data_IF_225973228797
#
_entry.id   IF_225973228797
#
_cell.length_a   1.000
_cell.length_b   1.000
_cell.length_c   1.000
_cell.angle_alpha   90.00
_cell.angle_beta   90.00
_cell.angle_gamma   90.00
#
_symmetry.space_group_name_H-M   'P 1'
#
loop_
_entity.id
_entity.type
_entity.pdbx_description
1 polymer ?
#
# COMPACT_ATOMS: atom_id res chain seq x y z
N UNK A 1 5.94 -0.28 -10.22
CA UNK A 1 4.62 -1.56 -10.33
C UNK A 1 3.39 -1.17 -10.52
N UNK A 2 3.03 -2.15 -10.99
CA UNK A 2 1.47 -2.09 -11.52
C UNK A 2 0.74 -1.44 -10.02
N UNK A 3 -0.53 -1.05 -10.52
CA UNK A 3 -1.78 -0.97 -9.29
C UNK A 3 -2.55 -2.37 -8.60
N UNK A 4 -2.16 -2.78 -9.48
CA UNK A 4 -2.63 -4.54 -9.27
C UNK A 4 -1.40 -5.34 -8.58
N UNK A 5 -0.24 -4.99 -8.61
CA UNK A 5 0.81 -5.12 -7.85
C UNK A 5 0.53 -5.50 -6.32
N UNK A 6 0.22 -3.80 -6.21
CA UNK A 6 -0.04 -3.39 -4.76
C UNK A 6 -1.21 -4.04 -4.26
N UNK A 7 -1.97 -4.01 -5.37
CA UNK A 7 -3.62 -4.35 -4.64
C UNK A 7 -3.59 -6.17 -4.11
N UNK A 8 -2.23 -6.87 -4.78
CA UNK A 8 -2.28 -8.32 -4.70
C UNK A 8 -1.23 -8.70 -3.64
N UNK A 9 -0.31 -7.68 -2.94
CA UNK A 9 0.78 -7.81 -2.38
C UNK A 9 0.23 -7.67 -0.79
N UNK A 10 -0.92 -6.02 -0.92
CA UNK A 10 -1.61 -6.08 0.32
C UNK A 10 -2.71 -7.25 0.80
N UNK A 11 -3.49 -7.55 -0.41
CA UNK A 11 -4.32 -8.90 -0.21
C UNK A 11 -3.63 -9.72 0.28
N UNK A 12 -2.26 -10.32 -0.03
CA UNK A 12 -2.05 -11.32 0.60
C UNK A 12 -1.18 -11.27 1.64
N UNK A 13 -0.92 -9.91 2.48
CA UNK A 13 -0.48 -9.27 3.58
C UNK A 13 -1.22 -9.51 4.58
N UNK A 14 -2.51 -9.13 4.20
CA UNK A 14 -3.73 -9.12 5.32
C UNK A 14 -4.27 -10.36 5.27
N UNK A 15 -4.02 -11.03 4.96
CA UNK A 15 -4.53 -12.86 4.03
C UNK A 15 -6.14 -12.21 3.98
N UNK A 16 -6.40 -11.63 3.46
CA UNK A 16 -7.93 -10.98 2.95
C UNK A 16 -8.56 -12.10 2.28
N UNK A 17 -9.61 -12.11 1.84
CA UNK A 17 -10.61 -12.46 0.40
C UNK A 17 -11.43 -11.14 0.00
N UNK A 18 -11.91 -11.24 -1.25
CA UNK A 18 -12.50 -10.60 -2.46
C UNK A 18 -13.35 -9.48 -1.63
N UNK A 19 -14.06 -10.26 -0.71
CA UNK A 19 -15.07 -9.68 0.36
C UNK A 19 -14.57 -8.83 1.34
N UNK A 20 -13.94 -9.06 1.89
CA UNK A 20 -12.88 -8.04 3.01
C UNK A 20 -12.60 -6.89 1.74
N UNK A 21 -11.78 -7.07 0.84
CA UNK A 21 -10.95 -6.21 0.23
C UNK A 21 -12.40 -5.36 -0.17
N UNK A 22 -13.35 -5.62 -0.78
CA UNK A 22 -14.55 -4.83 -1.06
C UNK A 22 -15.28 -3.94 0.31
N UNK A 23 -15.11 -4.30 1.39
CA UNK A 23 -15.09 -3.30 2.80
C UNK A 23 -14.50 -2.51 3.10
N UNK A 24 -13.23 -2.68 2.92
CA UNK A 24 -11.54 -2.27 3.12
C UNK A 24 -12.44 -0.95 1.46
N UNK A 25 -12.21 -0.85 0.41
CA UNK A 25 -12.54 -0.12 -0.43
C UNK A 25 -13.41 0.97 0.03
N UNK A 26 -14.73 0.09 0.42
CA UNK A 26 -16.19 0.79 0.71
C UNK A 26 -15.60 2.14 1.85
N UNK A 27 -14.88 1.89 2.54
CA UNK A 27 -14.39 2.88 3.77
C UNK A 27 -13.71 3.99 3.28
N UNK A 28 -12.65 3.58 1.79
CA UNK A 28 -12.35 4.51 1.07
C UNK A 28 -13.15 5.77 -0.01
N UNK A 29 -15.23 4.95 0.39
CA UNK A 29 -15.76 5.85 -0.44
C UNK A 29 -15.76 5.55 -2.09
N UNK A 30 -15.51 3.69 -2.27
CA UNK A 30 -15.19 3.45 -3.51
C UNK A 30 -16.45 1.72 -3.17
N UNK A 31 -17.04 2.16 -3.95
CA UNK A 31 -18.08 1.01 -3.85
C UNK A 31 -17.59 -0.04 -5.07
N UNK A 32 -17.24 -1.44 -4.70
CA UNK A 32 -16.90 -2.15 -5.92
C UNK A 32 -17.46 -3.77 -5.27
N UNK A 33 -17.83 -4.62 -6.15
CA UNK A 33 -17.78 -5.60 -5.84
C UNK A 33 -16.88 -7.18 -5.79
N UNK A 34 -17.15 -8.02 -4.95
CA UNK A 34 -16.03 -9.27 -5.32
C UNK A 34 -15.41 -9.49 -6.56
N UNK A 35 -16.05 -9.55 -7.84
CA UNK A 35 -16.25 -9.93 -8.83
C UNK A 35 -15.10 -9.15 -10.04
N UNK A 36 -15.09 -7.46 -9.21
CA UNK A 36 -14.54 -6.44 -10.11
C UNK A 36 -13.35 -6.13 -9.35
N UNK A 37 -12.97 -6.55 -8.01
CA UNK A 37 -12.01 -6.79 -7.80
C UNK A 37 -11.15 -8.36 -8.07
N UNK A 38 -11.88 -9.09 -8.37
CA UNK A 38 -11.16 -10.12 -9.00
C UNK A 38 -10.56 -10.05 -9.99
N UNK A 39 -11.06 -9.29 -11.09
CA UNK A 39 -10.35 -9.10 -12.26
C UNK A 39 -9.20 -7.74 -12.15
N UNK A 40 -9.07 -7.05 -10.50
CA UNK A 40 -8.00 -6.27 -10.58
C UNK A 40 -6.70 -7.21 -9.83
N UNK A 41 -7.35 -8.14 -9.48
CA UNK A 41 -6.32 -9.48 -8.61
C UNK A 41 -6.02 -10.25 -9.86
N UNK A 42 -6.47 -10.47 -11.24
CA UNK A 42 -5.70 -10.94 -12.26
C UNK A 42 -4.53 -10.65 -12.69
N UNK A 43 -3.62 -11.38 -13.02
CA UNK A 43 -2.10 -11.44 -13.67
C UNK A 43 -2.30 -10.84 -14.84
N UNK A 44 -1.39 -9.72 -15.51
CA UNK A 44 -1.41 -9.39 -16.68
C UNK A 44 -1.96 -10.12 -18.09
N UNK A 45 -0.96 -11.59 -18.10
CA UNK A 45 -1.03 -12.58 -18.75
C UNK A 45 -3.06 -13.59 -18.62
N UNK A 46 -3.41 -12.63 -18.18
CA UNK A 46 -4.55 -13.69 -17.62
C UNK A 46 -5.56 -13.30 -18.46
N UNK A 47 -6.81 -14.42 -18.84
CA UNK A 47 -7.54 -13.60 -20.16
C UNK A 47 -8.52 -12.69 -19.15
N UNK A 48 -8.96 -11.42 -19.89
CA UNK A 48 -9.97 -10.55 -19.18
C UNK A 48 -9.15 -9.96 -17.60
N UNK A 49 -7.86 -9.46 -17.95
CA UNK A 49 -7.29 -8.78 -17.07
C UNK A 49 -7.51 -7.51 -17.37
N UNK A 50 -7.99 -6.61 -16.49
CA UNK A 50 -8.17 -4.82 -16.13
C UNK A 50 -7.38 -4.54 -15.53
N UNK A 51 -6.63 -3.70 -15.94
CA UNK A 51 -5.41 -2.37 -14.91
C UNK A 51 -6.42 -1.76 -13.36
N UNK A 52 -5.97 -2.16 -12.45
CA UNK A 52 -6.47 -1.26 -11.42
C UNK A 52 -6.41 0.05 -11.27
N UNK A 53 -7.26 0.76 -11.52
CA UNK A 53 -7.04 2.51 -11.75
C UNK A 53 -6.56 2.89 -10.09
N UNK A 54 -5.17 3.97 -10.80
CA UNK A 54 -4.50 4.44 -9.30
C UNK A 54 -5.47 5.17 -8.50
N UNK A 55 -6.20 5.68 -8.68
CA UNK A 55 -7.47 6.58 -8.10
C UNK A 55 -8.11 4.99 -6.82
N UNK A 56 -8.42 4.05 -7.33
CA UNK A 56 -9.21 2.90 -6.74
C UNK A 56 -7.96 2.20 -5.80
N UNK A 57 -6.55 2.00 -6.17
CA UNK A 57 -5.76 1.73 -5.38
C UNK A 57 -5.39 3.03 -3.94
N UNK A 58 -5.42 4.07 -4.63
CA UNK A 58 -5.74 5.16 -3.81
C UNK A 58 -6.81 4.93 -2.93
N UNK A 59 -7.66 4.50 -3.44
CA UNK A 59 -9.00 4.90 -2.18
C UNK A 59 -8.80 3.46 -0.91
N UNK A 60 -8.18 2.56 -1.90
CA UNK A 60 -8.00 1.48 -1.04
C UNK A 60 -6.84 1.53 0.04
N UNK A 61 -6.29 2.10 0.19
CA UNK A 61 -5.33 2.27 0.87
C UNK A 61 -5.39 3.42 2.14
N UNK A 62 -6.54 4.32 1.58
CA UNK A 62 -7.34 5.09 2.74
C UNK A 62 -7.87 4.67 3.16
N UNK A 63 -8.43 3.23 2.83
CA UNK A 63 -9.89 2.03 3.49
C UNK A 63 -8.93 1.79 4.24
N UNK A 64 -8.02 1.29 3.94
CA UNK A 64 -7.32 0.28 4.99
C UNK A 64 -6.46 1.39 6.17
N UNK A 65 -6.30 2.44 5.90
CA UNK A 65 -5.35 3.36 7.20
C UNK A 65 -7.14 3.21 8.02
N UNK A 66 -8.44 3.67 7.10
CA UNK A 66 -9.37 3.33 8.15
C UNK A 66 -9.75 2.43 9.34
N UNK A 67 -9.08 1.33 8.65
CA UNK A 67 -9.73 -0.04 8.76
C UNK A 67 -8.55 -0.46 10.05
N UNK A 68 -7.57 0.08 10.12
CA UNK A 68 -6.38 -0.36 10.81
C UNK A 68 -6.58 1.04 12.26
N UNK A 69 -6.79 1.95 11.35
CA UNK A 69 -6.33 3.63 12.60
C UNK A 69 -7.62 4.04 13.16
N UNK A 70 -8.86 3.61 12.66
CA UNK A 70 -10.51 4.03 12.75
C UNK A 70 -10.37 5.47 12.02
N UNK A 71 -11.24 5.99 11.64
CA UNK A 71 -12.30 6.75 11.11
C UNK A 71 -12.06 7.89 12.09
N UNK A 72 -11.61 8.97 12.02
CA UNK A 72 -11.60 10.09 13.25
C UNK A 72 -12.64 11.40 12.66
N UNK A 73 -13.75 11.20 13.05
CA UNK A 73 -14.98 12.10 12.52
C UNK A 73 -14.67 13.30 12.58
N UNK A 74 -13.97 14.18 13.44
CA UNK A 74 -13.30 15.90 13.41
C UNK A 74 -11.91 15.95 12.55
N UNK A 75 -11.81 14.87 11.95
CA UNK A 75 -10.44 14.95 11.33
C UNK A 75 -10.83 15.24 9.46
N UNK A 76 -10.18 16.22 8.62
CA UNK A 76 -10.40 15.70 7.53
C UNK A 76 -10.08 14.47 6.92
N UNK A 77 -11.12 14.13 5.79
CA UNK A 77 -11.48 12.75 5.22
C UNK A 77 -10.23 12.89 4.21
N UNK A 78 -9.20 11.58 4.40
CA UNK A 78 -8.29 11.16 3.54
C UNK A 78 -8.54 11.15 1.99
N UNK A 79 -8.27 12.41 1.72
CA UNK A 79 -8.27 12.34 -0.37
C UNK A 79 -7.58 11.52 -0.89
N UNK A 80 -7.94 10.95 -2.01
CA UNK A 80 -7.63 9.82 -2.63
C UNK A 80 -7.20 10.68 -3.62
N UNK A 81 -5.64 10.45 -4.17
CA UNK A 81 -5.19 10.84 -5.11
C UNK A 81 -5.10 10.42 -6.83
N UNK A 82 -5.44 10.98 -7.57
CA UNK A 82 -5.70 10.69 -8.88
C UNK A 82 -4.68 10.08 -9.73
N UNK A 83 -3.65 10.04 -9.23
CA UNK A 83 -2.11 9.03 -9.57
C UNK A 83 -1.29 9.18 -8.23
N UNK A 84 -0.83 7.62 -8.28
CA UNK A 84 -0.14 7.14 -7.46
C UNK A 84 1.18 6.53 -7.75
N UNK A 85 2.02 6.72 -6.73
CA UNK A 85 3.80 6.82 -6.94
C UNK A 85 3.89 5.76 -5.87
N UNK A 86 5.03 4.65 -5.75
CA UNK A 86 5.79 4.23 -4.53
C UNK A 86 5.74 4.98 -3.36
N UNK A 87 5.90 6.06 -3.41
CA UNK A 87 6.11 7.11 -2.14
C UNK A 87 5.13 7.72 -1.71
N UNK A 88 3.76 7.38 -2.13
CA UNK A 88 2.33 7.87 -1.51
C UNK A 88 1.66 6.41 -0.77
N UNK A 89 2.29 5.01 -1.33
CA UNK A 89 2.24 4.14 -1.64
C UNK A 89 2.91 3.83 0.05
N UNK A 90 4.28 3.81 0.18
CA UNK A 90 4.97 3.85 1.20
C UNK A 90 4.51 4.19 2.51
N UNK A 91 4.15 6.00 2.37
CA UNK A 91 3.26 6.76 3.39
C UNK A 91 2.38 5.98 3.90
N UNK A 92 0.99 5.80 3.09
CA UNK A 92 0.21 5.38 3.44
C UNK A 92 0.00 4.09 4.05
N UNK A 93 1.02 2.77 3.63
CA UNK A 93 1.31 1.62 4.48
C UNK A 93 1.72 1.71 5.63
N UNK A 94 2.77 2.81 5.52
CA UNK A 94 3.52 3.29 6.85
C UNK A 94 2.26 3.60 8.07
N UNK A 95 1.37 4.48 7.58
CA UNK A 95 0.40 5.17 8.25
C UNK A 95 -0.57 3.63 8.47
N UNK A 96 -0.76 3.05 8.03
CA UNK A 96 -2.11 1.77 7.92
C UNK A 96 -1.60 0.77 8.94
N UNK A 97 -0.02 0.39 8.89
CA UNK A 97 0.25 -0.73 9.77
C UNK A 97 1.07 0.04 10.88
N UNK A 98 1.49 1.70 11.18
CA UNK A 98 1.34 1.90 12.48
C UNK A 98 3.05 1.68 12.41
N UNK A 99 3.87 1.91 11.04
CA UNK A 99 5.13 1.73 10.84
C UNK A 99 6.27 3.09 11.53
N UNK A 100 7.45 2.82 11.98
CA UNK A 100 8.07 3.67 12.62
C UNK A 100 8.82 3.68 11.63
N UNK A 101 9.81 5.01 11.35
CA UNK A 101 11.45 4.21 10.03
C UNK A 101 12.06 3.25 10.81
N UNK A 102 12.66 3.27 12.06
CA UNK A 102 12.97 2.11 12.36
C UNK A 102 13.02 0.60 11.79
N UNK A 103 11.38 1.02 11.97
CA UNK A 103 10.85 -0.57 11.61
C UNK A 103 10.21 -0.97 10.27
N UNK A 104 10.52 0.00 9.26
CA UNK A 104 10.63 -0.25 7.67
C UNK A 104 12.33 -0.49 7.52
N UNK A 105 13.43 0.38 7.92
CA UNK A 105 14.71 -0.29 8.00
C UNK A 105 14.52 -2.10 8.84
N UNK A 106 14.27 -2.88 9.73
CA UNK A 106 13.76 -4.04 10.20
C UNK A 106 13.67 -4.95 8.80
N UNK A 107 12.38 -4.24 8.59
CA UNK A 107 11.49 -5.20 7.64
C UNK A 107 12.70 -5.28 6.66
N UNK A 108 13.30 -4.25 5.53
CA UNK A 108 14.56 -4.31 4.39
C UNK A 108 15.48 -4.62 4.66
N UNK A 109 16.31 -4.72 6.07
CA UNK A 109 17.30 -5.82 6.28
C UNK A 109 17.06 -6.66 6.35
N UNK A 110 16.00 -7.74 6.83
CA UNK A 110 15.50 -8.57 6.87
C UNK A 110 15.06 -9.39 6.10
N UNK A 111 14.89 -8.26 4.76
CA UNK A 111 14.92 -9.34 3.53
C UNK A 111 16.26 -8.66 2.71
N UNK A 112 17.37 -8.78 3.68
CA UNK A 112 18.37 -7.95 2.81
C UNK A 112 18.99 -7.46 1.35
N UNK A 113 17.99 -6.67 1.67
CA UNK A 113 18.07 -5.31 1.07
C UNK A 113 18.78 -4.20 1.80
N UNK A 114 19.55 -3.66 1.26
CA UNK A 114 20.99 -2.48 1.53
C UNK A 114 19.82 -1.04 1.64
N UNK A 115 19.73 -0.54 2.54
CA UNK A 115 19.08 1.28 2.38
C UNK A 115 19.52 1.40 3.79
N UNK A 116 19.80 2.84 3.91
CA UNK A 116 19.93 3.78 5.28
C UNK A 116 18.96 4.49 5.54
N UNK A 117 18.76 4.87 7.16
CA UNK A 117 17.51 5.05 7.56
C UNK A 117 17.27 6.95 6.78
N UNK A 118 18.63 7.53 6.58
CA UNK A 118 18.64 8.45 5.60
C UNK A 118 17.54 8.63 4.58
N UNK A 119 18.03 7.33 3.76
CA UNK A 119 17.04 7.13 2.59
C UNK A 119 15.69 7.17 2.37
N UNK A 120 15.07 6.19 3.64
CA UNK A 120 13.81 5.85 3.61
C UNK A 120 13.21 7.36 4.56
N UNK A 121 13.72 8.37 4.89
CA UNK A 121 13.48 9.19 5.45
C UNK A 121 13.23 10.61 4.03
N UNK A 122 14.23 10.59 3.42
CA UNK A 122 14.15 11.19 1.82
C UNK A 122 12.90 11.13 1.52
N UNK A 123 12.83 9.20 1.10
CA UNK A 123 11.42 8.39 0.46
C UNK A 123 9.92 9.67 1.07
N UNK A 124 10.35 9.83 2.12
CA UNK A 124 9.15 10.38 3.29
C UNK A 124 8.54 11.87 2.67
N UNK A 125 9.41 12.52 2.57
CA UNK A 125 9.67 13.93 2.13
C UNK A 125 8.68 14.25 1.09
N UNK A 126 8.20 15.74 1.29
CA UNK A 126 7.33 16.25 0.34
C UNK A 126 7.73 16.13 -1.13
N UNK A 127 7.29 16.06 -2.08
CA UNK A 127 7.84 16.24 -3.50
C UNK A 127 8.77 17.12 -3.97
N UNK A 128 8.24 18.43 -3.01
CA UNK A 128 9.43 20.04 -3.51
C UNK A 128 10.43 20.09 -2.80
N UNK A 129 10.70 18.67 -1.55
CA UNK A 129 11.66 19.07 -0.87
C UNK A 129 13.15 18.70 -1.47
N UNK A 130 14.14 19.44 -1.06
CA UNK A 130 15.74 20.06 -1.56
C UNK A 130 16.15 18.46 -1.43
N UNK A 131 15.73 17.07 -0.80
CA UNK A 131 16.31 16.12 -0.32
C UNK A 131 14.89 15.27 -0.11
N UNK A 132 14.12 15.52 -1.61
CA UNK A 132 12.91 14.14 -2.08
C UNK A 132 13.99 13.12 -2.68
N UNK A 133 13.26 11.80 -2.57
CA UNK A 133 14.17 10.66 -3.11
C UNK A 133 13.05 9.71 -3.66
N UNK A 134 13.04 9.91 -5.38
CA UNK A 134 11.99 8.50 -5.67
C UNK A 134 11.87 7.08 -4.84
N UNK A 135 10.68 6.75 -4.76
CA UNK A 135 10.65 5.39 -4.06
C UNK A 135 10.53 4.64 -5.07
N UNK A 136 11.79 3.82 -5.57
CA UNK A 136 12.05 2.49 -6.39
C UNK A 136 11.03 1.23 -6.50
N UNK A 137 11.15 0.63 -7.30
CA UNK A 137 10.09 -0.17 -7.51
C UNK A 137 10.45 -1.73 -7.08
N UNK A 138 12.23 -1.48 -6.99
CA UNK A 138 12.62 -2.89 -6.55
C UNK A 138 12.64 -2.72 -4.79
N UNK A 139 12.56 -0.99 -4.00
CA UNK A 139 12.60 -0.89 -2.68
C UNK A 139 11.38 -1.50 -2.49
N UNK A 140 10.29 -0.83 -2.95
CA UNK A 140 8.61 -1.53 -2.86
C UNK A 140 8.57 -2.82 -3.09
N UNK A 141 9.07 -3.86 -4.14
CA UNK A 141 8.53 -4.76 -4.08
C UNK A 141 9.51 -5.51 -2.47
N UNK A 142 10.50 -5.53 -2.14
CA UNK A 142 11.68 -5.86 -0.89
C UNK A 142 10.43 -5.57 0.55
N UNK A 143 9.92 -4.62 0.29
CA UNK A 143 9.60 -3.64 1.58
C UNK A 143 8.15 -4.36 1.98
N UNK A 144 7.17 -4.73 0.61
CA UNK A 144 6.00 -5.70 0.70
C UNK A 144 6.33 -6.79 0.86
N UNK A 145 7.21 -7.55 0.39
CA UNK A 145 7.61 -9.33 0.99
C UNK A 145 8.15 -9.06 2.38
N UNK A 146 8.90 -7.80 2.56
CA UNK A 146 9.03 -8.20 4.05
C UNK A 146 7.94 -7.89 5.19
N UNK A 147 7.39 -6.73 4.73
CA UNK A 147 6.05 -6.64 5.54
C UNK A 147 5.08 -8.06 5.50
N UNK A 148 4.49 -8.61 4.52
CA UNK A 148 4.58 -10.08 4.52
C UNK A 148 4.71 -10.97 5.88
N UNK A 149 6.11 -11.20 5.31
CA UNK A 149 6.63 -11.99 6.56
C UNK A 149 6.38 -11.50 8.11
N UNK A 150 6.38 -10.20 8.18
CA UNK A 150 6.39 -9.74 9.93
C UNK A 150 5.30 -10.05 10.44
N UNK A 151 3.92 -9.22 9.33
CA UNK A 151 2.69 -9.84 9.88
C UNK A 151 2.25 -11.14 10.05
N UNK A 152 2.77 -11.96 9.03
CA UNK A 152 1.92 -13.63 9.16
C UNK A 152 2.89 -13.66 10.46
N UNK A 153 3.96 -13.09 10.97
CA UNK A 153 5.03 -14.08 11.86
C UNK A 153 4.52 -13.44 13.56
N UNK A 154 3.75 -12.67 13.60
CA UNK A 154 3.32 -11.28 14.42
C UNK A 154 1.78 -12.22 15.71
N UNK A 155 1.29 -13.60 14.28
CA UNK A 155 0.26 -14.16 14.76
C UNK A 155 0.94 -15.88 14.79
#
# INVERSE_FOLDING_TARGET
MLSNDILRSVRYILKANNTDLARILALGNVDATPEQIAIWLRKEEEEGFQRCPDIVLSSFLNGLIYEKRGKDEAAPALTAERRINNNIVLKKLRIAFSLKTDDILAILTGQLFRVSMPEITAMMRAPDHKNFRECGDQFMRYFLRGLAAREHAAK
#
